data_IF_543823804001
#
_entry.id   IF_543823804001
#
_cell.length_a   1.000
_cell.length_b   1.000
_cell.length_c   1.000
_cell.angle_alpha   90.00
_cell.angle_beta   90.00
_cell.angle_gamma   90.00
#
_symmetry.space_group_name_H-M   'P 1'
#
loop_
_entity.id
_entity.type
_entity.pdbx_description
1 polymer ?
#
# COMPACT_ATOMS: atom_id res chain seq x y z
N UNK A 1 -22.92 -2.34 10.17
CA UNK A 1 -23.05 -2.19 8.78
C UNK A 1 -22.07 -2.59 8.25
N UNK A 2 -22.60 -3.67 7.63
CA UNK A 2 -21.68 -5.48 7.18
C UNK A 2 -20.60 -4.68 6.41
N UNK A 3 -19.28 -4.40 6.95
CA UNK A 3 -18.47 -3.95 6.66
C UNK A 3 -18.22 -3.34 4.93
N UNK A 4 -19.18 -2.98 4.18
CA UNK A 4 -18.84 -2.60 3.13
C UNK A 4 -18.56 -1.29 2.79
N UNK A 5 -18.89 -0.49 3.85
CA UNK A 5 -18.47 1.28 3.53
C UNK A 5 -17.04 1.04 3.87
N UNK A 6 -16.64 0.81 4.72
CA UNK A 6 -14.93 0.44 4.78
C UNK A 6 -14.50 -0.01 3.41
N UNK A 7 -14.59 -1.12 3.06
CA UNK A 7 -14.28 -1.81 1.77
C UNK A 7 -14.44 -1.04 0.43
N UNK A 8 -15.40 -0.17 0.70
CA UNK A 8 -15.84 0.55 -0.46
C UNK A 8 -14.48 1.54 -0.01
N UNK A 9 -14.39 2.79 0.81
CA UNK A 9 -12.90 3.26 1.08
C UNK A 9 -11.90 3.02 1.36
N UNK A 10 -11.64 1.54 1.32
CA UNK A 10 -10.48 0.86 0.76
C UNK A 10 -10.08 0.80 -0.50
N UNK A 11 -10.95 0.67 -1.23
CA UNK A 11 -11.07 0.23 -2.54
C UNK A 11 -10.60 2.22 -2.78
N UNK A 12 -11.01 2.99 -2.65
CA UNK A 12 -10.80 4.07 -3.18
C UNK A 12 -9.57 4.58 -3.07
N UNK A 13 -9.34 4.56 -1.70
CA UNK A 13 -7.98 4.98 -1.06
C UNK A 13 -6.82 3.91 -1.76
N UNK A 14 -6.98 2.35 -2.04
CA UNK A 14 -5.69 1.95 -2.73
C UNK A 14 -5.91 2.63 -4.24
N UNK A 15 -7.19 2.68 -5.05
CA UNK A 15 -6.78 2.95 -6.21
C UNK A 15 -6.12 5.06 -6.50
N UNK A 16 -6.29 5.77 -4.87
CA UNK A 16 -5.93 7.35 -5.20
C UNK A 16 -4.53 7.19 -4.76
N UNK A 17 -4.23 6.24 -3.64
CA UNK A 17 -2.81 6.51 -2.80
C UNK A 17 -2.01 5.43 -3.54
N UNK A 18 -2.05 4.23 -4.22
CA UNK A 18 -0.97 3.50 -5.02
C UNK A 18 -0.76 4.06 -6.40
N UNK A 19 -2.05 5.07 -6.98
CA UNK A 19 -1.61 5.61 -8.21
C UNK A 19 -0.13 5.82 -8.29
N UNK A 20 0.62 5.86 -9.04
CA UNK A 20 2.11 6.07 -9.65
C UNK A 20 1.94 7.85 -10.54
N UNK A 21 0.95 7.97 -10.69
CA UNK A 21 0.63 9.41 -11.43
C UNK A 21 0.40 10.76 -10.24
N UNK A 22 0.09 10.00 -8.52
CA UNK A 22 -0.14 10.69 -7.46
C UNK A 22 1.05 11.02 -6.92
N UNK A 23 2.08 10.13 -7.22
CA UNK A 23 3.63 10.42 -7.55
C UNK A 23 3.91 10.11 -5.58
N UNK A 24 3.37 9.05 -4.89
CA UNK A 24 3.29 8.31 -3.46
C UNK A 24 3.87 6.91 -3.73
N UNK A 25 3.64 6.52 -4.99
CA UNK A 25 4.18 5.20 -5.09
C UNK A 25 4.45 4.99 -6.80
N UNK A 26 5.47 4.12 -6.85
CA UNK A 26 6.12 3.82 -8.18
C UNK A 26 6.22 2.91 -8.96
N UNK A 27 5.90 2.72 -9.98
CA UNK A 27 5.51 1.15 -10.46
C UNK A 27 7.13 0.76 -10.82
N UNK A 28 7.46 -0.44 -10.73
CA UNK A 28 9.45 -0.89 -11.22
C UNK A 28 8.16 -1.90 -12.79
N UNK A 29 9.26 -2.11 -13.79
CA UNK A 29 9.22 -2.73 -14.79
C UNK A 29 8.26 -3.94 -14.75
N UNK A 30 8.06 -4.64 -13.28
CA UNK A 30 7.42 -5.76 -13.23
C UNK A 30 5.64 -5.30 -12.99
N UNK A 31 5.87 -4.17 -12.71
CA UNK A 31 4.20 -3.80 -12.20
C UNK A 31 3.85 -3.62 -11.11
N UNK A 32 5.18 -4.00 -10.29
CA UNK A 32 5.11 -4.00 -8.64
C UNK A 32 4.89 -2.79 -8.41
N UNK A 33 4.64 -2.24 -7.04
CA UNK A 33 4.40 -0.76 -6.67
C UNK A 33 5.93 -0.52 -5.35
N UNK A 34 6.23 0.59 -5.18
CA UNK A 34 7.16 0.80 -4.23
C UNK A 34 7.12 2.12 -3.54
N UNK A 35 7.00 3.10 -2.83
CA UNK A 35 6.69 4.22 -2.29
C UNK A 35 8.32 5.00 -2.34
N UNK A 36 7.78 6.15 -3.08
CA UNK A 36 8.84 7.40 -3.67
C UNK A 36 9.30 7.60 -2.33
N UNK A 37 10.83 8.68 -2.47
CA UNK A 37 10.79 9.29 -1.34
C UNK A 37 10.09 10.80 -1.67
N UNK A 38 9.79 11.64 -0.82
CA UNK A 38 8.48 12.60 -0.74
C UNK A 38 9.57 13.44 -1.52
N UNK A 39 9.53 13.77 -2.62
CA UNK A 39 10.35 15.31 -3.45
C UNK A 39 9.72 16.44 -2.82
N UNK A 40 9.78 16.82 -1.67
CA UNK A 40 9.63 17.99 -0.86
C UNK A 40 8.25 18.58 -1.57
N UNK A 41 7.03 17.80 -2.16
CA UNK A 41 5.78 18.12 -2.75
C UNK A 41 4.84 18.02 -1.19
N UNK A 42 4.87 19.12 -1.00
CA UNK A 42 3.41 19.14 0.26
C UNK A 42 2.20 19.05 -0.28
N UNK A 43 1.54 17.41 -0.72
CA UNK A 43 0.19 17.62 -1.09
C UNK A 43 -0.97 18.45 -0.39
N UNK A 44 -1.06 19.17 -1.50
CA UNK A 44 -1.90 20.52 -0.96
C UNK A 44 -3.48 19.91 -1.13
N UNK A 45 -4.09 19.22 -0.56
CA UNK A 45 -5.75 18.81 -0.38
C UNK A 45 -6.42 20.23 -0.74
N UNK A 46 -6.93 20.30 -1.81
CA UNK A 46 -7.83 21.64 -1.95
C UNK A 46 -9.14 21.04 -1.47
N UNK A 47 -10.07 21.97 -0.97
CA UNK A 47 -11.44 21.47 -0.14
C UNK A 47 -12.19 21.76 -1.85
N UNK A 48 -13.01 20.44 -2.40
CA UNK A 48 -13.65 21.05 -2.97
C UNK A 48 -14.93 21.15 -2.15
N UNK A 49 -15.28 22.38 -1.83
CA UNK A 49 -16.42 23.08 -1.72
C UNK A 49 -16.94 23.74 -3.58
N UNK A 50 -17.88 23.67 -3.60
CA UNK A 50 -18.91 25.04 -4.61
C UNK A 50 -18.49 25.63 -6.06
N UNK A 51 -18.44 25.31 -7.17
CA UNK A 51 -18.29 25.80 -8.28
C UNK A 51 -20.20 26.67 -7.95
N UNK A 52 -19.45 27.85 -7.24
CA UNK A 52 -20.95 28.79 -7.73
C UNK A 52 -20.67 30.44 -8.28
N UNK A 53 -20.93 30.89 -8.88
CA UNK A 53 -20.85 31.81 -9.98
C UNK A 53 -20.30 33.25 -9.42
N UNK A 54 -18.99 33.90 -9.97
CA UNK A 54 -19.03 35.15 -10.68
C UNK A 54 -18.86 35.75 -9.44
N UNK A 55 -17.56 36.59 -9.04
CA UNK A 55 -16.90 37.47 -9.20
C UNK A 55 -15.28 37.57 -9.26
N UNK A 56 -14.83 38.82 -10.13
CA UNK A 56 -13.39 39.25 -9.74
C UNK A 56 -12.71 39.75 -8.96
N UNK A 57 -11.56 39.85 -8.75
CA UNK A 57 -10.63 40.87 -8.16
C UNK A 57 -9.27 40.12 -7.05
N UNK A 58 -8.29 40.97 -6.89
CA UNK A 58 -7.03 40.53 -7.68
C UNK A 58 -6.13 40.41 -7.41
N UNK A 59 -4.73 39.84 -8.27
CA UNK A 59 -3.34 39.78 -7.81
C UNK A 59 -3.10 40.82 -6.80
N UNK A 60 -2.29 40.59 -5.72
CA UNK A 60 -1.53 41.23 -4.65
C UNK A 60 -0.77 39.73 -4.01
N UNK A 61 0.63 39.60 -4.85
CA UNK A 61 1.73 39.26 -4.35
C UNK A 61 2.19 39.51 -3.01
N UNK A 62 2.51 38.94 -1.87
CA UNK A 62 3.54 38.91 -0.78
C UNK A 62 4.19 37.61 -0.39
N UNK A 63 5.48 37.45 -0.33
CA UNK A 63 6.43 36.58 0.14
C UNK A 63 6.46 36.77 1.30
N UNK A 64 7.16 35.62 1.86
CA UNK A 64 7.79 35.49 3.46
C UNK A 64 8.47 34.40 3.57
N UNK A 65 9.57 35.19 3.78
CA UNK A 65 10.81 33.75 4.21
C UNK A 65 10.41 34.17 5.56
N UNK A 66 10.71 32.70 6.61
CA UNK A 66 11.14 32.38 7.87
C UNK A 66 12.01 31.79 7.89
N UNK A 67 13.08 32.83 8.52
CA UNK A 67 14.53 31.97 8.39
C UNK A 67 15.12 30.82 9.59
N UNK A 68 15.13 30.36 9.26
CA UNK A 68 15.60 28.88 10.25
C UNK A 68 17.15 29.11 11.01
N UNK A 69 17.30 29.52 11.91
CA UNK A 69 18.53 29.49 12.92
C UNK A 69 19.14 27.90 13.24
N UNK A 70 20.07 27.59 12.85
CA UNK A 70 20.94 26.32 13.04
C UNK A 70 21.42 25.95 14.61
N UNK A 71 20.45 24.77 14.56
CA UNK A 71 21.77 24.15 16.13
C UNK A 71 20.56 23.15 16.85
N UNK A 72 21.00 21.81 16.23
CA UNK A 72 21.04 20.48 17.46
C UNK A 72 21.68 19.27 17.03
N UNK A 73 22.90 19.11 17.42
CA UNK A 73 23.58 18.04 16.87
C UNK A 73 22.81 16.86 17.98
N UNK A 74 22.21 15.60 17.29
CA UNK A 74 21.91 14.47 18.03
C UNK A 74 23.02 12.97 17.66
N UNK A 75 23.94 13.53 18.62
CA UNK A 75 24.65 11.91 18.64
C UNK A 75 23.98 10.50 18.82
N UNK A 76 23.79 9.70 17.67
CA UNK A 76 23.49 8.07 18.43
C UNK A 76 24.54 7.72 19.27
N UNK A 77 24.11 6.70 19.59
CA UNK A 77 25.42 5.74 20.53
C UNK A 77 26.00 4.19 19.60
N UNK A 78 27.31 3.62 19.36
CA UNK A 78 27.36 2.96 18.53
C UNK A 78 26.81 1.49 19.33
N UNK A 79 26.80 0.40 18.12
CA UNK A 79 25.86 -0.68 18.39
C UNK A 79 27.10 -1.69 19.40
N UNK A 80 27.28 -1.73 20.40
CA UNK A 80 28.13 -3.03 21.03
C UNK A 80 27.36 -4.58 21.34
N UNK A 81 28.30 -5.35 20.78
CA UNK A 81 27.62 -6.67 20.86
C UNK A 81 26.96 -6.79 22.56
N UNK A 82 25.78 -8.03 22.46
CA UNK A 82 25.76 -8.66 23.38
C UNK A 82 25.60 -10.26 23.38
N UNK A 83 26.36 -11.01 23.93
CA UNK A 83 26.43 -12.17 23.69
C UNK A 83 25.25 -13.00 24.44
N UNK A 84 24.73 -14.06 23.44
CA UNK A 84 23.37 -15.15 24.21
C UNK A 84 24.25 -15.86 25.50
N UNK A 85 23.49 -15.73 26.89
CA UNK A 85 23.48 -16.49 27.28
C UNK A 85 22.02 -17.08 28.05
N UNK A 86 21.95 -18.24 27.74
CA UNK A 86 20.49 -18.84 27.81
C UNK A 86 20.31 -19.25 29.46
N UNK A 87 18.94 -18.94 30.05
CA UNK A 87 18.03 -19.54 30.97
C UNK A 87 16.76 -19.13 30.69
N UNK A 88 15.48 -19.85 30.80
CA UNK A 88 14.38 -19.92 30.24
C UNK A 88 13.90 -19.96 32.22
N UNK A 89 12.79 -19.33 32.02
CA UNK A 89 11.35 -20.37 33.42
C UNK A 89 10.66 -21.00 32.87
N UNK A 90 9.86 -21.70 32.26
CA UNK A 90 8.99 -22.32 33.41
C UNK A 90 7.48 -21.73 33.71
N UNK A 91 6.93 -22.59 32.77
CA UNK A 91 5.43 -22.59 33.01
C UNK A 91 4.66 -22.88 34.29
N UNK A 92 3.66 -22.14 35.10
CA UNK A 92 2.67 -22.65 35.94
C UNK A 92 1.17 -22.90 35.52
N UNK A 93 0.81 -24.16 35.77
CA UNK A 93 -0.70 -24.67 35.27
C UNK A 93 -1.55 -23.88 35.64
N UNK A 94 -3.06 -24.34 35.19
CA UNK A 94 -4.31 -23.90 34.84
C UNK A 94 -4.79 -24.38 36.62
N UNK A 95 -5.76 -22.86 37.15
CA UNK A 95 -6.95 -23.15 37.59
C UNK A 95 -7.16 -22.18 38.58
N UNK A 96 -8.26 -21.13 37.57
CA UNK A 96 -9.39 -20.65 38.66
C UNK A 96 -9.98 -19.70 37.95
N UNK A 97 -11.40 -20.18 38.08
CA UNK A 97 -12.50 -19.72 37.05
C UNK A 97 -12.84 -17.75 37.95
N UNK A 98 -12.18 -16.65 36.99
CA UNK A 98 -13.13 -15.35 37.36
C UNK A 98 -12.25 -14.40 36.17
N UNK A 99 -13.57 -14.41 35.11
CA UNK A 99 -13.56 -13.66 34.21
C UNK A 99 -14.01 -12.07 35.21
N UNK A 100 -12.29 -11.24 35.10
CA UNK A 100 -12.55 -9.93 35.82
C UNK A 100 -13.48 -9.09 34.73
N UNK A 101 -14.57 -8.82 34.83
CA UNK A 101 -14.85 -7.69 34.60
C UNK A 101 -14.63 -6.19 34.67
N UNK A 102 -13.24 -6.32 34.45
CA UNK A 102 -12.49 -5.30 34.45
C UNK A 102 -11.39 -4.98 33.22
N UNK A 103 -11.56 -5.80 32.45
CA UNK A 103 -11.35 -5.86 31.00
C UNK A 103 -12.52 -5.34 29.83
N UNK A 104 -13.03 -4.97 30.30
CA UNK A 104 -14.05 -4.06 29.51
C UNK A 104 -14.33 -2.90 29.56
N UNK A 105 -13.82 -2.68 30.83
CA UNK A 105 -13.33 -1.13 31.18
C UNK A 105 -11.70 -0.63 30.79
N UNK A 106 -10.99 -1.28 30.33
CA UNK A 106 -9.83 -1.49 30.02
C UNK A 106 -9.72 -0.41 28.29
N UNK A 107 -10.81 -1.13 27.79
CA UNK A 107 -11.36 -1.25 26.27
C UNK A 107 -11.91 0.02 26.22
N UNK A 108 -12.22 0.86 26.70
CA UNK A 108 -13.66 1.67 26.54
C UNK A 108 -12.99 3.85 26.60
N UNK A 109 -11.80 4.13 26.72
CA UNK A 109 -11.58 4.93 26.78
C UNK A 109 -10.30 5.74 26.07
N UNK A 110 -9.65 4.96 25.80
CA UNK A 110 -8.30 5.17 24.87
C UNK A 110 -8.55 4.85 23.52
N UNK A 111 -8.73 5.38 22.62
CA UNK A 111 -8.15 5.47 21.19
C UNK A 111 -9.22 5.80 20.24
N UNK A 112 -10.64 5.29 20.27
CA UNK A 112 -11.51 6.21 19.00
C UNK A 112 -12.09 7.36 18.96
N UNK A 113 -11.74 8.63 20.14
CA UNK A 113 -12.20 9.86 19.94
C UNK A 113 -11.15 10.53 19.81
N UNK A 114 -10.17 10.43 19.23
CA UNK A 114 -8.84 11.57 18.45
C UNK A 114 -9.23 11.48 16.58
N UNK A 115 -10.19 11.29 16.54
CA UNK A 115 -10.93 11.17 15.20
C UNK A 115 -11.81 12.13 14.75
N UNK A 116 -12.32 12.41 15.86
CA UNK A 116 -13.26 13.46 15.88
C UNK A 116 -12.77 14.95 16.49
N UNK A 117 -13.63 16.06 15.84
CA UNK A 117 -12.80 17.33 16.15
C UNK A 117 -13.38 17.54 17.20
N UNK A 118 -12.70 18.53 17.67
CA UNK A 118 -13.24 19.20 19.32
C UNK A 118 -13.93 18.25 20.48
N UNK A 119 -12.85 18.10 21.65
CA UNK A 119 -12.93 18.60 23.15
C UNK A 119 -11.57 18.87 23.78
N UNK A 120 -11.81 19.55 24.71
CA UNK A 120 -10.68 20.29 25.60
C UNK A 120 -10.04 19.32 26.75
N UNK A 121 -9.56 19.32 27.21
CA UNK A 121 -8.83 19.08 28.60
C UNK A 121 -8.17 19.53 29.57
N UNK A 122 -7.89 19.85 30.25
CA UNK A 122 -7.43 21.17 30.87
C UNK A 122 -5.74 20.43 32.05
N UNK A 123 -5.02 21.17 31.49
CA UNK A 123 -4.09 20.70 32.45
C UNK A 123 -3.94 22.08 33.59
N UNK A 124 -3.40 22.42 34.77
CA UNK A 124 -3.57 23.39 35.41
C UNK A 124 -2.25 24.44 34.88
N UNK A 125 -3.15 25.40 34.59
CA UNK A 125 -2.31 26.78 33.62
C UNK A 125 -3.08 27.47 33.04
N UNK A 126 -3.25 28.78 33.66
CA UNK A 126 -4.14 29.91 33.13
C UNK A 126 -4.83 29.75 32.18
N UNK A 127 -5.69 30.08 31.83
CA UNK A 127 -6.70 29.76 30.26
C UNK A 127 -6.19 31.25 29.62
N UNK A 128 -5.26 30.96 28.93
CA UNK A 128 -5.23 32.38 27.52
C UNK A 128 -6.49 31.88 27.06
N UNK A 129 -7.16 33.20 26.26
CA UNK A 129 -8.64 32.96 25.29
C UNK A 129 -8.50 31.52 24.36
N UNK A 130 -9.50 30.89 24.26
CA UNK A 130 -9.54 29.88 23.37
C UNK A 130 -8.92 30.16 21.55
N UNK A 131 -8.02 29.73 21.24
CA UNK A 131 -7.77 29.98 19.94
C UNK A 131 -9.09 29.71 19.41
N UNK A 132 -9.36 31.09 18.37
CA UNK A 132 -10.73 30.88 17.72
C UNK A 132 -10.31 29.80 16.03
N UNK A 133 -11.48 29.89 16.10
CA UNK A 133 -11.70 28.78 14.84
C UNK A 133 -10.53 29.03 13.77
N UNK A 134 -9.60 28.31 13.04
CA UNK A 134 -8.58 28.72 11.93
C UNK A 134 -9.81 29.23 11.15
N UNK A 135 -9.17 30.15 9.92
CA UNK A 135 -9.80 30.72 8.93
C UNK A 135 -9.63 29.35 8.03
N UNK A 136 -11.08 29.64 7.49
CA UNK A 136 -11.16 28.05 6.22
C UNK A 136 -10.33 28.06 5.18
N UNK A 137 -9.36 28.29 5.36
CA UNK A 137 -8.14 28.84 4.30
C UNK A 137 -7.08 28.26 4.35
N UNK A 138 -6.35 27.61 5.61
CA UNK A 138 -5.38 27.39 6.18
C UNK A 138 -5.12 26.13 5.41
N UNK A 139 -4.04 25.74 4.43
CA UNK A 139 -3.97 24.51 3.79
C UNK A 139 -3.31 23.77 4.87
N UNK A 140 -4.03 22.57 5.17
CA UNK A 140 -3.21 21.35 5.77
C UNK A 140 -2.14 20.57 5.21
N UNK A 141 -0.67 21.36 5.43
CA UNK A 141 0.33 20.42 4.79
C UNK A 141 0.39 18.69 5.60
N UNK A 142 0.00 18.22 5.20
CA UNK A 142 0.26 16.89 5.76
C UNK A 142 1.97 16.71 4.40
N UNK A 143 2.54 15.99 5.71
CA UNK A 143 3.95 14.88 5.42
C UNK A 143 3.95 13.86 4.60
N UNK A 144 4.34 13.86 3.47
CA UNK A 144 4.95 12.35 2.89
C UNK A 144 4.78 11.34 4.04
N UNK A 145 5.35 11.37 4.74
CA UNK A 145 5.83 10.34 5.48
C UNK A 145 4.72 9.90 6.54
N UNK A 146 3.69 10.48 7.05
CA UNK A 146 2.89 10.82 7.55
C UNK A 146 1.39 10.30 6.50
N UNK A 147 0.93 10.49 4.96
CA UNK A 147 0.35 9.70 4.08
C UNK A 147 0.69 8.30 3.91
N UNK A 148 2.14 8.21 3.98
CA UNK A 148 2.64 6.66 3.54
C UNK A 148 2.28 5.84 4.96
N UNK A 149 2.28 6.32 6.41
CA UNK A 149 1.63 5.75 7.42
C UNK A 149 0.32 5.69 7.68
N UNK A 150 -0.40 6.77 7.06
CA UNK A 150 -2.06 6.37 6.93
C UNK A 150 -2.02 4.83 6.21
N UNK A 151 -1.63 4.97 4.76
CA UNK A 151 -2.04 4.46 3.78
C UNK A 151 -1.56 2.63 4.23
N UNK A 152 -0.10 2.68 5.01
CA UNK A 152 -0.26 1.86 6.06
C UNK A 152 -0.96 0.98 6.76
N UNK A 153 -1.53 2.07 7.63
CA UNK A 153 -2.54 1.73 8.66
C UNK A 153 -3.68 1.01 7.82
N UNK A 154 -4.15 1.65 6.65
CA UNK A 154 -5.10 1.03 6.25
C UNK A 154 -5.09 -0.22 5.66
N UNK A 155 -3.69 -0.78 4.90
CA UNK A 155 -3.60 -1.80 4.38
C UNK A 155 -3.89 -3.08 5.93
N UNK A 156 -3.02 -2.78 7.41
CA UNK A 156 -2.60 -3.39 8.17
C UNK A 156 -4.25 -3.24 8.94
N UNK A 157 -5.27 -2.27 8.72
CA UNK A 157 -6.41 -2.61 9.23
C UNK A 157 -7.16 -3.77 8.15
N UNK A 158 -7.30 -3.51 6.60
CA UNK A 158 -7.72 -4.37 5.74
C UNK A 158 -7.41 -5.66 6.44
N UNK A 159 -6.30 -6.07 6.34
CA UNK A 159 -5.47 -7.50 7.23
C UNK A 159 -6.55 -8.06 7.83
N UNK A 160 -6.45 -6.86 9.37
CA UNK A 160 -7.10 -7.36 10.38
C UNK A 160 -8.23 -8.04 9.96
N UNK A 161 -9.05 -7.59 9.17
CA UNK A 161 -10.50 -7.46 9.06
C UNK A 161 -10.13 -8.44 8.02
N UNK A 162 -9.10 -9.15 7.59
CA UNK A 162 -9.59 -10.13 6.18
C UNK A 162 -9.98 -9.66 4.84
N UNK A 163 -9.69 -8.79 4.93
CA UNK A 163 -10.55 -8.01 3.08
C UNK A 163 -9.33 -8.02 2.32
N UNK A 164 -8.91 -8.73 1.46
CA UNK A 164 -8.21 -8.72 0.40
C UNK A 164 -7.73 -7.55 -1.06
N UNK A 165 -6.29 -7.03 -0.93
CA UNK A 165 -6.52 -5.85 -1.47
C UNK A 165 -5.91 -6.65 -2.93
N UNK A 166 -5.62 -5.86 -4.08
CA UNK A 166 -5.35 -6.32 -5.57
C UNK A 166 -3.93 -5.17 -5.63
N UNK A 167 -3.02 -5.45 -4.49
CA UNK A 167 -1.97 -4.66 -4.40
C UNK A 167 -0.47 -5.38 -4.89
N UNK A 168 -0.19 -5.23 -6.03
CA UNK A 168 1.21 -6.04 -6.04
C UNK A 168 2.34 -5.09 -5.59
N UNK A 169 2.86 -5.39 -4.44
CA UNK A 169 4.00 -4.76 -3.86
C UNK A 169 5.39 -5.17 -4.05
N UNK A 170 6.46 -4.62 -4.35
CA UNK A 170 7.59 -4.69 -4.46
C UNK A 170 8.12 -5.46 -3.11
N UNK A 171 9.88 -6.06 -3.44
CA UNK A 171 10.26 -6.81 -2.01
C UNK A 171 10.77 -5.99 -1.32
N UNK A 172 11.24 -4.72 -1.54
CA UNK A 172 11.80 -4.11 -0.53
C UNK A 172 10.44 -3.78 0.78
N UNK A 173 9.12 -3.37 0.06
CA UNK A 173 7.72 -2.77 0.69
C UNK A 173 7.43 -4.51 1.78
N UNK A 174 7.56 -5.72 1.41
CA UNK A 174 7.54 -6.70 2.26
C UNK A 174 8.71 -6.84 3.28
N UNK A 175 9.72 -6.78 2.43
CA UNK A 175 11.05 -6.71 3.70
C UNK A 175 10.50 -5.73 4.52
N UNK A 176 10.42 -4.63 4.80
CA UNK A 176 9.95 -3.61 5.55
C UNK A 176 9.10 -3.74 6.39
N UNK A 177 7.63 -4.40 5.90
CA UNK A 177 6.72 -5.04 6.68
C UNK A 177 7.40 -6.72 8.06
N UNK A 178 7.93 -6.70 7.28
CA UNK A 178 8.81 -8.13 7.71
C UNK A 178 9.53 -7.82 8.98
N UNK A 179 10.38 -6.43 8.67
CA UNK A 179 11.30 -6.05 9.74
C UNK A 179 12.77 -6.96 8.83
N UNK A 180 12.43 -7.31 7.82
CA UNK A 180 13.75 -8.09 7.26
C UNK A 180 14.88 -7.25 6.36
N UNK A 181 16.27 -7.83 6.70
CA UNK A 181 17.29 -6.82 5.70
C UNK A 181 16.56 -6.41 3.88
N UNK A 182 17.10 -5.33 3.14
CA UNK A 182 17.70 -5.96 2.42
C UNK A 182 18.91 -6.01 1.92
N UNK A 183 18.77 -6.67 0.09
CA UNK A 183 19.86 -7.53 -0.77
C UNK A 183 19.64 -7.15 -1.68
N UNK A 184 21.36 -7.32 -2.59
CA UNK A 184 21.56 -7.00 -3.55
C UNK A 184 20.07 -7.50 -4.99
N UNK A 185 19.35 -8.20 -4.77
CA UNK A 185 18.00 -8.92 -5.31
C UNK A 185 17.32 -7.58 -5.65
N UNK A 186 16.83 -7.15 -4.38
CA UNK A 186 16.07 -6.11 -4.25
C UNK A 186 16.64 -4.71 -4.96
N UNK A 187 17.94 -4.46 -5.45
CA UNK A 187 18.11 -3.96 -6.02
C UNK A 187 18.10 -3.75 -7.99
N UNK A 188 17.51 -5.42 -7.99
CA UNK A 188 17.43 -5.33 -9.31
C UNK A 188 15.78 -5.17 -9.72
N UNK A 189 15.27 -5.32 -8.54
CA UNK A 189 13.54 -4.26 -8.41
C UNK A 189 13.23 -2.91 -8.75
N UNK A 190 14.48 -2.61 -7.65
CA UNK A 190 13.96 -0.83 -8.07
C UNK A 190 15.21 0.06 -8.98
N UNK A 191 16.49 -0.78 -9.48
CA UNK A 191 16.91 -0.30 -10.34
C UNK A 191 18.10 -1.20 -11.08
N UNK A 192 16.82 -1.75 -12.58
CA UNK A 192 17.84 -2.81 -13.26
C UNK A 192 18.71 -2.02 -13.61
N UNK A 193 18.93 -0.98 -14.21
CA UNK A 193 20.21 -0.30 -14.41
C UNK A 193 21.57 -0.42 -13.76
N UNK A 194 21.51 0.07 -12.62
CA UNK A 194 22.41 0.00 -11.62
C UNK A 194 22.57 -1.53 -10.95
N UNK A 195 22.04 -2.30 -11.12
CA UNK A 195 22.09 -3.61 -11.12
C UNK A 195 22.52 -4.04 -12.33
N UNK A 196 22.66 -4.36 -13.04
CA UNK A 196 23.42 -4.19 -14.13
C UNK A 196 24.72 -4.11 -14.22
N UNK A 197 24.76 -3.01 -14.01
CA UNK A 197 26.13 -1.96 -13.98
C UNK A 197 26.91 -2.62 -12.92
N UNK A 198 26.15 -3.24 -11.88
CA UNK A 198 27.34 -3.91 -10.70
C UNK A 198 27.60 -4.99 -10.78
N UNK A 199 26.77 -5.63 -11.42
CA UNK A 199 26.79 -7.14 -12.08
C UNK A 199 28.22 -7.36 -13.04
N UNK A 200 28.04 -6.09 -13.79
CA UNK A 200 29.62 -6.11 -14.73
C UNK A 200 30.44 -5.70 -14.34
N UNK A 201 30.63 -4.90 -13.04
CA UNK A 201 31.44 -4.49 -12.54
C UNK A 201 32.66 -5.72 -11.63
N UNK A 202 31.52 -6.66 -11.06
CA UNK A 202 32.20 -7.88 -10.30
C UNK A 202 32.50 -8.84 -11.29
N UNK A 203 31.68 -9.10 -12.45
CA UNK A 203 32.45 -9.61 -13.79
C UNK A 203 33.80 -9.38 -14.53
N UNK A 204 34.21 -7.98 -14.02
CA UNK A 204 34.71 -7.35 -14.81
C UNK A 204 36.44 -8.14 -15.07
N UNK A 205 36.87 -8.51 -16.50
CA UNK A 205 37.92 -9.07 -16.65
C UNK A 205 39.20 -8.77 -16.28
N UNK A 206 39.57 -7.23 -16.24
CA UNK A 206 40.60 -6.25 -16.43
C UNK A 206 41.00 -6.14 -14.82
N UNK A 207 41.96 -4.67 -15.16
CA UNK A 207 41.89 -3.88 -13.07
C UNK A 207 40.37 -3.07 -13.37
N UNK A 208 40.07 -3.04 -12.08
CA UNK A 208 39.02 -2.63 -11.99
C UNK A 208 39.45 -0.74 -11.19
N UNK A 209 40.77 -1.00 -10.85
CA UNK A 209 41.89 0.15 -10.22
C UNK A 209 41.56 1.47 -11.71
N UNK A 210 41.60 0.73 -13.04
CA UNK A 210 41.74 1.59 -13.77
C UNK A 210 40.53 2.22 -14.47
N UNK A 211 39.26 2.10 -14.11
CA UNK A 211 37.69 2.68 -13.67
C UNK A 211 37.70 4.08 -13.19
N UNK A 212 39.13 4.20 -12.20
CA UNK A 212 38.85 5.05 -11.62
C UNK A 212 37.63 5.50 -10.32
N UNK A 213 36.79 4.56 -10.13
CA UNK A 213 36.70 4.25 -9.18
C UNK A 213 36.38 4.31 -7.55
N UNK A 214 35.99 4.91 -6.27
CA UNK A 214 36.10 5.23 -5.34
C UNK A 214 35.20 5.03 -4.59
N UNK A 215 35.39 4.51 -3.06
CA UNK A 215 34.28 4.13 -2.53
C UNK A 215 33.44 5.99 -1.83
N UNK A 216 32.83 6.26 -3.23
CA UNK A 216 31.99 7.67 -3.12
C UNK A 216 31.14 7.51 -3.84
N UNK A 217 30.12 7.84 -4.01
CA UNK A 217 29.47 8.16 -5.06
C UNK A 217 28.69 9.62 -4.84
N UNK A 218 28.64 10.14 -6.64
CA UNK A 218 28.31 11.41 -7.13
C UNK A 218 26.57 11.41 -7.15
N UNK A 219 25.38 12.19 -6.12
CA UNK A 219 24.35 12.47 -6.05
C UNK A 219 23.92 13.39 -5.94
N UNK A 220 22.71 14.29 -6.66
CA UNK A 220 22.04 15.40 -6.87
C UNK A 220 21.62 16.04 -6.08
N UNK A 221 21.95 16.73 -5.46
CA UNK A 221 21.40 17.72 -3.64
C UNK A 221 20.02 17.78 -4.25
N UNK A 222 18.29 17.48 -3.89
CA UNK A 222 17.71 17.82 -4.02
C UNK A 222 17.60 18.90 -3.36
N UNK A 223 17.54 20.10 -4.69
CA UNK A 223 17.37 21.10 -4.10
C UNK A 223 15.95 21.47 -3.40
N UNK A 224 16.23 22.25 -2.49
CA UNK A 224 14.36 22.77 -1.84
C UNK A 224 13.89 23.50 -2.75
N UNK A 225 12.67 22.95 -3.24
CA UNK A 225 11.68 23.71 -4.06
C UNK A 225 11.44 24.76 -4.83
N UNK A 226 12.21 25.47 -5.07
CA UNK A 226 12.75 26.89 -5.94
C UNK A 226 11.89 26.29 -7.34
N UNK A 227 10.41 27.02 -7.11
CA UNK A 227 10.21 27.73 -8.28
C UNK A 227 10.61 27.42 -9.98
N UNK A 228 9.48 26.43 -10.52
CA UNK A 228 9.87 26.05 -11.99
C UNK A 228 10.05 27.65 -12.79
N UNK A 229 11.02 28.14 -13.06
CA UNK A 229 11.37 29.69 -13.57
C UNK A 229 11.20 29.26 -14.79
N UNK A 230 9.82 30.08 -14.69
CA UNK A 230 8.68 30.09 -16.54
C UNK A 230 9.72 30.97 -17.12
N UNK A 231 9.63 30.18 -18.47
CA UNK A 231 9.94 29.80 -19.66
C UNK A 231 11.15 31.02 -19.92
N UNK A 232 12.26 30.71 -19.92
CA UNK A 232 13.54 32.58 -20.20
C UNK A 232 14.68 32.67 -19.85
N UNK A 233 14.98 31.69 -18.84
CA UNK A 233 16.31 32.38 -18.17
C UNK A 233 17.08 31.07 -17.31
N UNK A 234 18.67 30.85 -18.26
CA UNK A 234 19.63 30.29 -17.74
C UNK A 234 19.42 28.93 -16.00
N UNK A 235 19.00 27.39 -17.14
CA UNK A 235 19.56 26.86 -16.15
C UNK A 235 20.03 26.38 -15.23
N UNK A 236 19.52 26.88 -13.40
CA UNK A 236 20.85 26.94 -12.47
C UNK A 236 21.54 25.25 -12.66
N UNK A 237 22.94 25.08 -12.49
CA UNK A 237 23.91 24.27 -12.46
C UNK A 237 23.27 23.30 -11.04
N UNK A 238 22.80 21.75 -11.75
CA UNK A 238 22.14 20.73 -10.74
C UNK A 238 23.82 20.72 -9.58
N UNK A 239 23.56 21.33 -8.22
CA UNK A 239 24.47 20.62 -7.38
C UNK A 239 24.57 19.18 -7.20
N UNK A 240 26.02 18.97 -7.07
CA UNK A 240 26.07 17.59 -7.13
C UNK A 240 26.96 17.32 -5.74
N UNK A 241 26.21 16.11 -4.64
CA UNK A 241 27.22 16.23 -3.45
C UNK A 241 28.09 14.75 -3.91
N UNK A 242 28.67 14.73 -3.60
CA UNK A 242 29.70 13.45 -3.33
C UNK A 242 29.03 12.99 -1.88
N UNK A 243 28.55 11.56 -1.66
CA UNK A 243 28.82 10.82 -0.65
C UNK A 243 29.45 9.98 -0.65
N UNK A 244 30.21 9.51 0.42
CA UNK A 244 30.95 8.82 1.28
C UNK A 244 30.47 7.68 1.40
N UNK A 245 30.73 6.13 0.91
CA UNK A 245 30.34 5.26 1.20
C UNK A 245 31.06 4.33 2.90
N UNK A 246 31.50 5.05 2.69
CA UNK A 246 32.58 4.57 3.56
C UNK A 246 33.52 5.82 4.30
N UNK A 247 33.87 5.89 5.39
CA UNK A 247 34.81 7.32 6.26
C UNK A 247 36.21 7.59 5.57
N UNK A 248 36.30 8.51 4.95
CA UNK A 248 37.58 8.68 3.74
C UNK A 248 37.19 8.10 2.52
N UNK A 249 36.53 7.61 2.04
CA UNK A 249 35.40 6.65 0.87
C UNK A 249 36.24 7.53 -0.37
N UNK A 250 36.03 8.74 -0.14
CA UNK A 250 36.59 9.66 -1.60
C UNK A 250 38.37 9.45 -1.72
N UNK A 251 39.34 8.95 -0.92
CA UNK A 251 40.39 8.30 -0.90
C UNK A 251 40.49 6.85 -1.32
N UNK A 252 39.26 6.12 -1.48
CA UNK A 252 39.89 4.70 -1.38
C UNK A 252 39.51 4.43 -2.78
N UNK A 253 40.38 4.04 -3.68
CA UNK A 253 40.43 3.31 -4.71
C UNK A 253 39.49 2.26 -5.10
N UNK A 254 38.65 1.93 -5.73
CA UNK A 254 38.12 0.40 -5.73
C UNK A 254 38.87 -0.38 -6.89
N UNK A 255 38.97 -1.35 -6.29
CA UNK A 255 40.11 -2.73 -7.02
C UNK A 255 39.33 -4.04 -7.12
N UNK A 256 40.03 -4.80 -7.99
CA UNK A 256 39.55 -6.04 -7.69
C UNK A 256 39.24 -7.16 -6.58
N UNK A 257 40.24 -6.50 -5.17
CA UNK A 257 40.09 -7.06 -3.76
C UNK A 257 38.77 -6.65 -3.64
N UNK A 258 38.43 -5.23 -3.36
CA UNK A 258 37.66 -4.55 -2.73
C UNK A 258 36.28 -4.82 -3.24
N UNK A 259 36.02 -4.71 -4.57
CA UNK A 259 35.08 -4.71 -5.61
C UNK A 259 33.65 -5.24 -5.05
N UNK A 260 33.95 -6.04 -4.20
CA UNK A 260 32.63 -7.16 -3.48
C UNK A 260 32.11 -5.65 -2.47
N UNK A 261 32.94 -5.30 -1.80
CA UNK A 261 32.55 -4.39 -0.64
C UNK A 261 31.67 -3.11 -1.38
N UNK A 262 32.77 -2.55 -2.36
CA UNK A 262 32.03 -1.64 -2.79
C UNK A 262 30.42 -1.81 -3.14
N UNK A 263 30.21 -2.97 -4.24
CA UNK A 263 28.83 -2.98 -4.70
C UNK A 263 27.57 -3.12 -3.27
N UNK A 264 28.44 -4.27 -2.38
CA UNK A 264 27.43 -4.35 -1.29
C UNK A 264 27.72 -2.49 -0.37
N UNK A 265 28.42 -1.92 -0.37
CA UNK A 265 27.98 -0.60 -0.04
C UNK A 265 27.11 0.56 -1.07
N UNK A 266 27.37 0.37 -2.27
CA UNK A 266 26.40 1.15 -3.06
C UNK A 266 24.84 -0.02 -2.99
N UNK A 267 24.56 -0.87 -3.03
CA UNK A 267 23.64 -1.26 -2.69
C UNK A 267 23.05 -1.09 -1.75
N UNK A 268 23.93 -1.01 -0.56
CA UNK A 268 23.10 -1.20 0.92
C UNK A 268 22.99 0.88 1.28
N UNK A 269 23.43 1.65 0.44
CA UNK A 269 23.40 3.25 0.43
C UNK A 269 21.95 3.64 -0.51
N UNK A 270 22.07 3.32 -1.78
CA UNK A 270 20.74 3.84 -2.85
C UNK A 270 19.36 2.77 -2.26
N UNK A 271 19.32 1.45 -1.86
CA UNK A 271 18.37 0.99 -0.98
C UNK A 271 17.90 1.85 0.21
N UNK A 272 19.02 2.44 1.20
CA UNK A 272 18.65 3.25 2.20
C UNK A 272 18.15 4.63 1.81
N UNK A 273 18.70 4.87 1.24
CA UNK A 273 18.22 6.60 1.09
C UNK A 273 17.62 6.69 -0.43
N UNK A 274 17.15 6.04 -0.81
CA UNK A 274 15.77 5.79 -1.66
C UNK A 274 14.34 5.73 -1.82
N UNK A 275 15.00 4.70 -1.28
CA UNK A 275 13.12 3.32 -0.99
C UNK A 275 12.98 3.09 0.28
N UNK A 276 14.24 2.83 1.64
CA UNK A 276 14.29 2.26 2.53
C UNK A 276 13.04 3.01 3.66
N UNK A 277 13.23 4.57 3.86
CA UNK A 277 12.76 5.32 4.58
C UNK A 277 10.70 5.52 4.43
N UNK A 278 10.60 5.78 3.29
CA UNK A 278 8.95 5.98 2.96
C UNK A 278 8.69 4.07 3.03
N UNK A 279 9.66 3.26 2.45
CA UNK A 279 9.23 1.66 3.20
C UNK A 279 8.68 1.81 4.54
N UNK A 280 9.47 2.54 5.56
CA UNK A 280 9.72 1.75 6.74
C UNK A 280 8.36 2.86 7.58
N UNK A 281 8.21 4.49 6.59
CA UNK A 281 6.88 4.91 7.19
C UNK A 281 5.91 4.41 6.54
N UNK A 282 5.35 3.74 6.12
CA UNK A 282 4.66 2.98 5.24
C UNK A 282 4.18 1.62 6.27
N UNK A 283 5.43 0.82 6.90
CA UNK A 283 5.54 -0.16 7.74
C UNK A 283 4.85 -0.09 8.93
N UNK A 284 5.48 1.42 9.26
CA UNK A 284 5.06 2.29 11.11
C UNK A 284 3.85 2.57 11.01
N UNK A 285 2.92 2.28 9.88
CA UNK A 285 1.52 2.82 9.63
C UNK A 285 0.80 1.28 10.36
N UNK A 286 1.28 0.33 9.02
CA UNK A 286 0.71 -0.92 8.87
C UNK A 286 0.85 -1.78 10.62
N UNK A 287 2.31 -1.80 10.92
CA UNK A 287 2.20 -1.89 12.65
C UNK A 287 1.33 -1.37 13.58
N UNK A 288 0.80 -0.07 13.32
CA UNK A 288 -0.29 0.44 14.27
C UNK A 288 -1.40 -0.65 14.38
N UNK A 289 -1.62 -1.97 14.04
CA UNK A 289 -2.87 -2.54 13.88
C UNK A 289 -2.06 -3.93 13.99
N UNK A 290 -1.27 -4.04 13.03
CA UNK A 290 -0.76 -5.79 12.83
C UNK A 290 0.71 -5.88 13.62
N UNK A 291 0.37 -6.61 14.49
CA UNK A 291 2.44 -6.71 15.63
C UNK A 291 3.09 -7.19 14.64
N UNK A 292 4.71 -6.60 14.39
CA UNK A 292 5.14 -6.63 13.91
C UNK A 292 6.36 -7.74 14.29
N UNK A 293 6.00 -9.48 15.04
CA UNK A 293 5.87 -10.86 15.10
C UNK A 293 5.39 -11.53 14.72
N UNK A 294 3.87 -11.41 14.29
CA UNK A 294 3.25 -12.33 13.81
C UNK A 294 3.98 -12.33 12.01
N UNK A 295 4.24 -11.30 11.62
CA UNK A 295 4.83 -10.83 10.00
C UNK A 295 6.11 -11.66 9.89
N UNK A 296 7.11 -11.79 11.05
CA UNK A 296 8.08 -12.43 11.32
C UNK A 296 8.44 -13.42 10.96
N UNK A 297 7.61 -14.55 10.85
CA UNK A 297 7.88 -16.16 10.83
C UNK A 297 7.14 -16.12 9.10
N UNK A 298 6.41 -15.25 8.40
CA UNK A 298 6.29 -15.24 7.21
C UNK A 298 7.54 -15.07 5.91
N UNK A 299 7.64 -15.52 4.57
CA UNK A 299 8.66 -14.93 3.88
C UNK A 299 7.55 -13.73 2.97
N UNK A 300 8.13 -13.20 2.31
CA UNK A 300 8.06 -12.10 1.34
C UNK A 300 6.24 -13.01 0.44
N UNK A 301 6.57 -14.04 -0.16
CA UNK A 301 5.47 -14.32 -0.97
C UNK A 301 4.57 -14.30 -0.38
N UNK A 302 4.69 -15.01 0.74
CA UNK A 302 3.36 -15.56 1.92
C UNK A 302 3.01 -14.22 2.27
N UNK A 303 3.52 -13.44 2.72
CA UNK A 303 2.63 -11.82 3.40
C UNK A 303 2.11 -10.90 2.30
N UNK A 304 2.90 -11.47 0.69
CA UNK A 304 2.06 -10.60 -0.50
C UNK A 304 0.38 -12.04 -0.97
N UNK A 305 0.38 -12.74 -0.07
CA UNK A 305 -0.51 -14.01 -0.35
C UNK A 305 -1.49 -13.30 0.82
N UNK A 306 -1.26 -13.32 1.78
CA UNK A 306 -2.02 -12.70 3.37
C UNK A 306 -2.70 -11.76 2.60
N UNK A 307 -1.90 -10.74 1.94
CA UNK A 307 -2.25 -9.84 1.61
C UNK A 307 -3.86 -9.41 0.51
N UNK A 308 -3.28 -10.40 -0.55
CA UNK A 308 -3.72 -9.79 -1.90
C UNK A 308 -4.32 -11.46 -2.23
N UNK A 309 -4.64 -12.48 -1.85
CA UNK A 309 -4.76 -13.75 -1.80
C UNK A 309 -3.68 -14.41 -2.83
N UNK A 310 -4.32 -15.95 -2.66
CA UNK A 310 -3.76 -16.71 -3.18
C UNK A 310 -3.66 -16.74 -4.99
N UNK A 311 -2.17 -17.21 -5.44
CA UNK A 311 -2.04 -16.68 -6.75
C UNK A 311 -2.02 -18.01 -7.22
N UNK A 312 -2.78 -18.57 -7.31
CA UNK A 312 -3.83 -20.06 -7.75
C UNK A 312 -3.66 -20.15 -9.36
N UNK A 313 -3.75 -21.27 -9.66
CA UNK A 313 -3.47 -21.39 -11.28
C UNK A 313 -5.41 -21.33 -11.76
N UNK A 314 -5.72 -21.66 -10.66
CA UNK A 314 -7.29 -22.03 -11.20
C UNK A 314 -7.91 -21.25 -9.99
N UNK A 315 -9.36 -21.17 -10.43
CA UNK A 315 -10.37 -20.68 -8.73
C UNK A 315 -11.02 -22.56 -8.46
N UNK A 316 -10.39 -22.72 -7.53
CA UNK A 316 -11.15 -23.69 -6.57
C UNK A 316 -13.33 -23.55 -6.93
N UNK A 317 -13.70 -24.06 -7.83
CA UNK A 317 -15.13 -23.74 -8.05
C UNK A 317 -15.80 -24.23 -7.20
N UNK A 318 -15.63 -24.94 -6.45
CA UNK A 318 -16.17 -26.32 -5.53
C UNK A 318 -16.50 -25.41 -4.26
N UNK A 319 -15.09 -24.81 -3.81
CA UNK A 319 -15.08 -24.02 -2.26
C UNK A 319 -16.01 -22.84 -2.59
N UNK A 320 -15.94 -22.46 -3.88
CA UNK A 320 -16.56 -21.27 -3.92
C UNK A 320 -18.47 -21.28 -4.01
N UNK A 321 -19.03 -22.59 -4.83
CA UNK A 321 -19.93 -22.41 -4.97
C UNK A 321 -20.36 -22.92 -3.21
N UNK A 322 -20.17 -24.03 -2.82
CA UNK A 322 -20.27 -24.42 -1.23
C UNK A 322 -20.41 -23.28 -0.47
N UNK A 323 -19.79 -22.16 -0.46
CA UNK A 323 -19.85 -21.30 1.00
C UNK A 323 -20.72 -19.91 -0.18
N UNK A 324 -20.95 -20.00 -1.20
CA UNK A 324 -21.73 -18.83 -2.15
C UNK A 324 -23.15 -18.96 -1.38
N UNK A 325 -23.68 -17.70 -1.03
CA UNK A 325 -25.52 -17.56 -0.37
C UNK A 325 -26.22 -16.91 -1.94
N UNK A 326 -27.42 -17.01 -1.74
CA UNK A 326 -28.20 -17.18 -2.86
C UNK A 326 -29.39 -15.95 -2.49
N UNK A 327 -29.98 -15.73 -3.11
CA UNK A 327 -30.94 -14.34 -3.07
C UNK A 327 -31.85 -13.76 -4.01
N UNK A 328 -32.50 -12.95 -3.40
CA UNK A 328 -33.72 -11.92 -4.35
C UNK A 328 -34.60 -13.12 -5.18
N UNK A 329 -34.90 -14.30 -4.97
CA UNK A 329 -35.46 -15.62 -5.25
C UNK A 329 -34.73 -16.56 -6.32
N UNK A 330 -33.45 -16.43 -6.25
CA UNK A 330 -32.42 -17.51 -6.66
C UNK A 330 -31.95 -17.99 -5.12
N UNK A 331 -32.12 -19.62 -5.56
CA UNK A 331 -31.84 -20.75 -4.24
C UNK A 331 -30.37 -21.73 -5.48
N UNK A 332 -29.76 -22.56 -4.54
CA UNK A 332 -28.58 -23.34 -4.96
C UNK A 332 -29.28 -24.09 -6.25
N UNK A 333 -30.26 -24.39 -6.01
CA UNK A 333 -31.27 -25.21 -7.34
C UNK A 333 -31.50 -24.67 -8.44
N UNK A 334 -31.56 -23.46 -8.65
CA UNK A 334 -31.91 -22.30 -9.61
C UNK A 334 -31.03 -22.58 -11.03
N UNK A 335 -32.22 -23.18 -12.00
CA UNK A 335 -31.65 -23.15 -13.03
C UNK A 335 -30.39 -22.09 -13.82
N UNK A 336 -30.34 -21.57 -13.42
CA UNK A 336 -29.56 -20.85 -13.93
C UNK A 336 -28.03 -20.01 -13.10
N UNK A 337 -28.40 -20.78 -11.27
CA UNK A 337 -27.02 -21.01 -10.67
C UNK A 337 -26.76 -21.99 -11.06
N UNK A 338 -27.50 -22.90 -11.08
CA UNK A 338 -26.59 -24.09 -11.89
C UNK A 338 -26.04 -23.85 -12.98
N UNK A 339 -26.23 -22.67 -13.95
CA UNK A 339 -25.67 -22.86 -15.22
C UNK A 339 -24.58 -21.58 -15.08
N UNK A 340 -24.58 -20.97 -14.05
CA UNK A 340 -23.62 -20.28 -13.85
C UNK A 340 -22.50 -20.53 -13.30
N UNK A 341 -22.94 -21.43 -12.46
CA UNK A 341 -21.40 -22.55 -12.20
C UNK A 341 -20.55 -23.51 -13.37
N UNK A 342 -21.83 -24.02 -13.72
CA UNK A 342 -21.23 -24.63 -15.36
C UNK A 342 -20.03 -23.62 -15.89
N UNK A 343 -20.46 -23.20 -16.05
CA UNK A 343 -20.39 -21.72 -17.08
C UNK A 343 -18.81 -21.53 -16.32
N UNK A 344 -18.73 -21.38 -14.99
CA UNK A 344 -17.40 -20.75 -14.37
C UNK A 344 -16.68 -21.76 -14.33
N UNK A 345 -16.87 -23.11 -14.30
CA UNK A 345 -16.16 -24.32 -14.50
C UNK A 345 -15.18 -24.20 -15.87
N UNK A 346 -16.36 -23.61 -16.69
CA UNK A 346 -15.31 -23.61 -18.05
C UNK A 346 -15.13 -22.86 -18.60
N UNK A 347 -14.51 -21.61 -17.95
CA UNK A 347 -14.01 -20.70 -17.73
C UNK A 347 -12.04 -20.87 -18.07
N UNK A 348 -11.94 -19.80 -19.13
CA UNK A 348 -10.25 -19.64 -18.58
C UNK A 348 -9.45 -19.49 -17.07
N UNK A 349 -8.61 -19.77 -16.90
CA UNK A 349 -7.94 -19.14 -16.20
C UNK A 349 -7.87 -17.10 -15.66
N UNK A 350 -8.01 -17.02 -16.85
CA UNK A 350 -7.97 -15.28 -16.63
C UNK A 350 -8.88 -15.22 -16.78
N UNK A 351 -10.10 -15.64 -17.04
CA UNK A 351 -12.10 -15.20 -16.85
C UNK A 351 -12.22 -15.30 -15.70
N UNK A 352 -11.70 -16.78 -14.81
CA UNK A 352 -11.77 -16.98 -13.32
C UNK A 352 -11.67 -15.73 -12.63
N UNK A 353 -10.27 -15.02 -13.00
CA UNK A 353 -10.11 -14.44 -12.13
C UNK A 353 -10.15 -13.00 -12.19
N UNK A 354 -10.67 -12.32 -13.67
CA UNK A 354 -11.63 -11.62 -13.97
C UNK A 354 -12.95 -11.32 -13.56
N UNK A 355 -13.25 -12.88 -13.41
CA UNK A 355 -15.02 -12.88 -12.45
C UNK A 355 -14.74 -12.30 -11.17
N UNK A 356 -13.67 -13.13 -10.43
CA UNK A 356 -13.24 -12.74 -9.01
C UNK A 356 -13.07 -11.46 -8.86
N UNK A 357 -12.15 -10.98 -9.84
CA UNK A 357 -12.41 -9.60 -9.45
C UNK A 357 -13.23 -8.59 -9.56
N UNK A 358 -14.05 -8.72 -11.04
CA UNK A 358 -15.41 -8.12 -10.74
C UNK A 358 -16.55 -8.50 -9.77
N UNK A 359 -16.86 -9.77 -8.93
CA UNK A 359 -17.04 -9.77 -7.95
C UNK A 359 -16.69 -9.65 -6.56
N UNK A 360 -15.71 -9.10 -6.57
CA UNK A 360 -15.27 -9.13 -5.30
C UNK A 360 -14.08 -7.66 -4.85
N UNK A 361 -13.21 -7.36 -6.04
CA UNK A 361 -12.23 -6.17 -6.11
C UNK A 361 -10.91 -7.15 -6.11
N UNK A 362 -10.94 -8.15 -6.14
CA UNK A 362 -9.52 -9.32 -6.00
C UNK A 362 -9.37 -10.07 -7.33
N UNK A 363 -8.94 -10.29 -7.68
CA UNK A 363 -8.72 -11.50 -8.60
C UNK A 363 -7.82 -12.30 -8.12
N UNK A 364 -7.70 -12.68 -6.73
CA UNK A 364 -7.23 -13.64 -5.96
C UNK A 364 -7.90 -14.24 -5.23
N UNK A 365 -8.09 -15.47 -4.91
CA UNK A 365 -9.06 -16.48 -3.86
C UNK A 365 -8.39 -16.08 -2.51
N UNK A 366 -9.24 -15.80 -0.91
CA UNK A 366 -8.69 -15.83 0.36
C UNK A 366 -7.83 -17.43 0.39
N UNK A 367 -6.81 -17.13 1.00
CA UNK A 367 -5.75 -18.15 1.01
C UNK A 367 -6.38 -19.17 2.20
N UNK A 368 -7.23 -19.10 2.86
CA UNK A 368 -7.84 -20.17 3.37
C UNK A 368 -9.31 -20.49 3.05
N UNK A 369 -9.77 -20.40 1.57
CA UNK A 369 -10.76 -20.57 0.91
C UNK A 369 -11.93 -19.81 1.30
N UNK A 370 -13.08 -19.67 0.52
CA UNK A 370 -14.17 -18.53 0.09
C UNK A 370 -15.08 -18.76 1.70
N UNK A 371 -15.01 -19.50 2.87
CA UNK A 371 -15.35 -19.93 3.98
C UNK A 371 -15.47 -18.42 4.57
N UNK A 372 -14.19 -17.83 4.62
CA UNK A 372 -13.26 -16.94 5.77
C UNK A 372 -14.16 -15.37 5.09
N UNK A 373 -14.49 -15.50 3.74
CA UNK A 373 -15.41 -14.06 3.52
C UNK A 373 -16.29 -13.65 3.74
N UNK A 374 -15.80 -11.96 5.17
CA UNK A 374 -17.56 -11.46 5.12
C UNK A 374 -17.24 -10.61 4.55
N UNK A 375 -18.70 -10.13 3.93
CA UNK A 375 -19.54 -11.26 4.08
C UNK A 375 -19.21 -12.27 2.90
N UNK A 376 -20.01 -13.05 2.62
CA UNK A 376 -19.61 -14.42 1.77
C UNK A 376 -19.91 -14.10 0.26
N UNK A 377 -19.71 -14.90 -0.78
CA UNK A 377 -20.18 -14.48 -1.74
C UNK A 377 -21.61 -14.68 -1.87
N UNK A 378 -22.26 -13.57 -2.61
CA UNK A 378 -23.81 -14.17 -2.65
C UNK A 378 -24.22 -12.97 -4.16
N UNK A 379 -24.90 -14.59 -4.69
CA UNK A 379 -25.48 -14.08 -6.10
C UNK A 379 -27.16 -14.12 -5.88
N UNK A 380 -27.43 -12.78 -6.61
CA UNK A 380 -28.98 -12.35 -6.32
C UNK A 380 -29.92 -12.12 -8.06
N UNK A 381 -30.70 -12.75 -7.79
CA UNK A 381 -31.44 -12.91 -9.04
C UNK A 381 -31.81 -10.73 -9.41
N UNK A 382 -31.54 -10.72 -10.22
CA UNK A 382 -31.39 -9.45 -10.79
C UNK A 382 -32.69 -9.19 -12.10
N UNK A 383 -33.70 -8.58 -11.54
CA UNK A 383 -35.14 -8.52 -12.44
C UNK A 383 -36.02 -9.64 -13.06
N UNK A 384 -36.56 -9.23 -13.61
CA UNK A 384 -37.66 -10.26 -14.10
C UNK A 384 -37.19 -11.20 -15.57
N UNK A 385 -37.94 -11.99 -16.20
CA UNK A 385 -37.36 -12.88 -17.11
C UNK A 385 -37.52 -12.16 -18.39
N UNK A 386 -38.47 -10.80 -18.58
CA UNK A 386 -38.75 -9.92 -19.56
C UNK A 386 -37.37 -8.91 -19.74
N UNK A 387 -36.88 -9.07 -20.50
CA UNK A 387 -35.48 -7.98 -21.26
C UNK A 387 -34.09 -8.69 -20.54
N UNK A 388 -34.62 -9.53 -19.82
CA UNK A 388 -33.40 -10.10 -19.02
C UNK A 388 -31.84 -10.81 -20.16
N UNK A 389 -32.29 -10.74 -21.17
CA UNK A 389 -31.44 -11.22 -22.46
C UNK A 389 -30.93 -9.87 -22.95
N UNK A 390 -31.42 -8.80 -22.43
CA UNK A 390 -30.65 -7.68 -22.94
C UNK A 390 -29.79 -6.82 -21.43
N UNK A 391 -29.71 -7.45 -20.15
CA UNK A 391 -29.02 -7.07 -19.60
C UNK A 391 -28.07 -7.37 -18.98
N UNK A 392 -27.09 -6.84 -18.37
CA UNK A 392 -25.58 -7.18 -17.99
C UNK A 392 -25.63 -7.70 -16.80
N UNK A 393 -24.96 -8.78 -15.92
CA UNK A 393 -24.55 -8.99 -14.59
C UNK A 393 -24.17 -7.63 -14.18
N UNK A 394 -24.26 -7.63 -12.65
CA UNK A 394 -23.77 -6.23 -12.15
C UNK A 394 -23.11 -7.00 -10.59
N UNK A 395 -22.07 -6.16 -10.12
CA UNK A 395 -21.65 -6.22 -8.83
C UNK A 395 -22.07 -5.37 -7.73
N UNK A 396 -21.89 -5.59 -6.32
CA UNK A 396 -21.48 -4.99 -5.16
C UNK A 396 -20.50 -5.06 -4.72
N UNK A 397 -19.34 -5.00 -5.20
CA UNK A 397 -18.08 -5.93 -4.42
C UNK A 397 -17.88 -5.65 -2.92
N UNK A 398 -18.14 -4.17 -2.45
CA UNK A 398 -18.31 -4.01 -1.24
C UNK A 398 -18.82 -4.83 -0.11
N UNK A 399 -19.97 -5.77 -0.44
CA UNK A 399 -20.73 -6.74 -0.18
C UNK A 399 -20.51 -8.02 -1.03
N UNK A 400 -19.84 -8.26 -1.27
CA UNK A 400 -19.37 -9.59 -2.11
C UNK A 400 -20.58 -10.00 -2.90
N UNK A 401 -21.48 -9.22 -4.17
CA UNK A 401 -22.47 -9.71 -3.87
C UNK A 401 -22.48 -9.21 -5.75
N UNK A 402 -22.79 -10.48 -6.40
CA UNK A 402 -23.32 -10.53 -7.97
C UNK A 402 -24.77 -10.33 -8.25
N UNK A 403 -25.52 -9.31 -8.68
CA UNK A 403 -26.13 -9.79 -9.27
C UNK A 403 -26.68 -10.28 -10.81
N UNK A 404 -27.23 -11.21 -11.09
CA UNK A 404 -27.37 -12.34 -12.10
C UNK A 404 -28.99 -12.29 -12.75
N UNK A 405 -28.98 -11.57 -13.97
CA UNK A 405 -30.55 -11.40 -14.75
C UNK A 405 -30.71 -12.87 -14.82
N UNK A 406 -32.06 -13.40 -15.03
CA UNK A 406 -32.53 -14.78 -15.27
C UNK A 406 -32.00 -15.23 -16.93
N UNK A 407 -31.00 -15.55 -17.02
CA UNK A 407 -30.60 -15.87 -18.89
C UNK A 407 -31.33 -16.51 -19.08
N UNK A 408 -31.84 -17.15 -20.41
CA UNK A 408 -32.64 -17.73 -20.93
C UNK A 408 -32.10 -19.26 -21.07
N UNK A 409 -30.37 -18.77 -22.18
CA UNK A 409 -29.74 -19.62 -22.11
C UNK A 409 -28.23 -20.33 -21.31
N UNK A 410 -27.46 -21.15 -21.46
CA UNK A 410 -26.13 -21.03 -20.65
C UNK A 410 -24.79 -19.94 -21.63
N UNK A 411 -25.25 -20.27 -23.34
CA UNK A 411 -24.62 -19.97 -23.98
C UNK A 411 -24.71 -18.02 -23.76
N UNK A 412 -26.06 -17.88 -23.51
CA UNK A 412 -26.24 -16.09 -23.05
C UNK A 412 -26.10 -15.90 -22.11
N UNK A 413 -25.99 -16.71 -20.92
CA UNK A 413 -25.51 -16.14 -19.40
C UNK A 413 -23.77 -15.81 -19.99
N UNK A 414 -22.91 -17.30 -20.66
CA UNK A 414 -21.61 -17.24 -20.71
C UNK A 414 -21.23 -15.62 -21.43
N UNK A 415 -21.69 -15.53 -22.69
CA UNK A 415 -21.42 -14.35 -23.40
C UNK A 415 -21.79 -12.96 -22.77
N UNK A 416 -22.55 -13.21 -21.73
CA UNK A 416 -23.33 -11.43 -20.80
C UNK A 416 -21.60 -11.67 -20.03
N UNK A 417 -21.90 -12.45 -19.46
CA UNK A 417 -20.56 -12.25 -18.06
C UNK A 417 -19.02 -12.26 -18.46
N UNK A 418 -18.91 -12.87 -19.91
CA UNK A 418 -17.72 -12.72 -20.67
C UNK A 418 -17.36 -11.28 -21.07
N UNK A 419 -18.48 -10.65 -21.76
CA UNK A 419 -18.71 -9.27 -21.86
C UNK A 419 -18.76 -8.12 -20.76
N UNK A 420 -18.89 -8.54 -19.60
CA UNK A 420 -19.20 -7.83 -18.69
C UNK A 420 -17.59 -7.67 -17.70
N UNK A 421 -16.90 -8.63 -17.72
CA UNK A 421 -15.79 -8.75 -17.00
C UNK A 421 -14.50 -8.22 -17.86
N UNK A 422 -14.96 -8.15 -19.90
CA UNK A 422 -13.82 -7.56 -20.49
C UNK A 422 -14.37 -6.26 -20.42
N UNK A 423 -15.68 -5.20 -20.44
CA UNK A 423 -16.04 -4.10 -20.73
C UNK A 423 -15.10 -3.44 -19.64
N UNK A 424 -14.59 -3.79 -18.55
CA UNK A 424 -13.71 -2.68 -17.76
C UNK A 424 -14.87 -1.89 -16.81
N UNK A 425 -16.06 -2.88 -16.75
CA UNK A 425 -17.31 -2.37 -16.08
C UNK A 425 -17.12 -2.80 -14.41
N UNK A 426 -15.95 -2.22 -13.84
CA UNK A 426 -15.46 -2.09 -12.60
C UNK A 426 -16.36 -1.28 -11.85
N UNK A 427 -16.77 -0.20 -12.14
CA UNK A 427 -17.60 1.04 -11.45
C UNK A 427 -17.99 2.29 -12.33
N UNK A 428 -18.88 1.49 -13.46
CA UNK A 428 -20.08 3.02 -13.69
C UNK A 428 -21.20 2.21 -14.23
N UNK A 429 -22.26 2.62 -13.74
CA UNK A 429 -23.69 3.05 -13.57
C UNK A 429 -24.18 1.36 -12.99
N UNK A 430 -24.33 1.99 -11.86
CA UNK A 430 -25.65 1.91 -10.93
C UNK A 430 -26.93 3.02 -10.78
#
# INVERSE_FOLDING_TARGET
DGGGVFKEFLEQLVRAGFDPGVGLFAAAEDGRLFPLPGRGRSVVFESARGAEEGQEAPAVGRSWEVAASPSSSFLFPPWGRREYHSRGPALPDDSDDGWDSDAEAAFSDTAWTTLLPWRLTRGPGNPGPPPGPLPPSTPVQVSHASLLRLLGSMLGKALWEGILVDLPLAAPVLKALRGAPLDASDLAALDPQLHRSLRQLQRYPGDVAELGLFFALEEEEDGDGGEECEKGASARPRSLRTVELVPGGSGLAVTSANVQEYCHRVVSHRLRSRAWEPCLAFARGFHSLVPAPLLAAFDSAEVQALLSGERAARLDVADARRHARYGGGYDADSPQVLSFWRVVEGLQPEDQAALLRFWTSCPRAPLLGFQTLDPPLTIQKAGDADGAAGRLPTAATCVNLLKLPPYPSEHALRDRVLYAIHAGAGFELS
#
